data_IF_785784619545
#
_entry.id   IF_785784619545
#
_cell.length_a   1.000
_cell.length_b   1.000
_cell.length_c   1.000
_cell.angle_alpha   90.00
_cell.angle_beta   90.00
_cell.angle_gamma   90.00
#
_symmetry.space_group_name_H-M   'P 1'
#
loop_
_entity.id
_entity.type
_entity.pdbx_description
1 polymer ?
#
# COMPACT_ATOMS: atom_id res chain seq x y z
N UNK A 1 9.92 -19.93 20.49
CA UNK A 1 11.07 -19.72 19.69
C UNK A 1 11.11 -19.89 17.96
N UNK A 2 10.95 -19.19 17.60
CA UNK A 2 11.25 -17.67 16.77
C UNK A 2 9.82 -17.21 16.27
N UNK A 3 9.15 -16.30 16.61
CA UNK A 3 7.97 -15.33 15.65
C UNK A 3 8.56 -14.50 15.22
N UNK A 4 9.51 -14.70 14.26
CA UNK A 4 9.77 -13.60 13.40
C UNK A 4 9.22 -13.20 12.12
N UNK A 5 8.67 -11.59 12.66
CA UNK A 5 8.59 -10.83 12.16
C UNK A 5 8.17 -10.60 10.61
N UNK A 6 6.95 -11.01 10.04
CA UNK A 6 6.84 -11.03 8.38
C UNK A 6 5.35 -10.14 7.90
N UNK A 7 6.73 -9.24 8.38
CA UNK A 7 5.89 -7.61 8.20
C UNK A 7 6.32 -6.95 7.19
N UNK A 8 7.42 -7.45 6.10
CA UNK A 8 8.24 -6.57 5.00
C UNK A 8 8.08 -7.07 3.41
N UNK A 9 6.56 -8.08 3.42
CA UNK A 9 6.52 -8.85 1.85
C UNK A 9 5.88 -8.14 1.43
N UNK A 10 5.57 -6.98 1.21
CA UNK A 10 4.50 -5.90 0.43
C UNK A 10 4.91 -4.97 -0.67
N UNK A 11 5.18 -5.58 -1.88
CA UNK A 11 5.06 -5.17 -2.50
C UNK A 11 4.38 -4.02 -3.57
N UNK A 12 3.06 -3.45 -2.81
CA UNK A 12 2.86 -2.35 -3.14
C UNK A 12 2.26 -1.01 -2.29
N UNK A 13 2.80 0.13 -2.57
CA UNK A 13 2.18 1.26 -1.40
C UNK A 13 1.36 2.31 -2.50
N UNK A 14 0.09 2.59 -1.52
CA UNK A 14 0.01 3.71 -1.81
C UNK A 14 0.39 4.66 -1.19
N UNK A 15 0.07 5.51 -1.52
CA UNK A 15 0.81 7.13 -1.13
C UNK A 15 -0.36 8.01 -0.73
N UNK A 16 -1.16 7.74 0.43
CA UNK A 16 -2.32 8.82 0.69
C UNK A 16 -1.66 10.68 0.90
N UNK A 17 -1.57 11.19 -0.29
CA UNK A 17 -1.34 12.63 -0.03
C UNK A 17 -3.10 13.01 0.47
N UNK A 18 -2.55 12.96 1.83
CA UNK A 18 -4.38 13.54 2.27
C UNK A 18 -4.57 14.90 2.40
N UNK A 19 -5.57 15.01 2.00
CA UNK A 19 -6.14 16.32 2.03
C UNK A 19 -6.56 16.08 3.54
N UNK A 20 -6.81 17.46 4.53
CA UNK A 20 -6.93 17.70 5.57
C UNK A 20 -8.23 17.23 5.83
N UNK A 21 -8.30 16.68 7.12
CA UNK A 21 -8.65 17.27 8.54
C UNK A 21 -9.33 16.36 9.63
N UNK A 22 -8.30 15.33 9.87
CA UNK A 22 -8.09 14.76 11.54
C UNK A 22 -6.74 14.64 11.39
N UNK A 23 -5.79 15.37 11.59
CA UNK A 23 -4.00 15.06 12.06
C UNK A 23 -3.89 15.59 12.80
N UNK A 24 -4.79 14.75 14.08
CA UNK A 24 -4.37 15.73 15.73
C UNK A 24 -3.17 15.11 15.85
N UNK A 25 -2.02 14.18 15.48
CA UNK A 25 -0.81 14.29 15.73
C UNK A 25 -0.31 13.58 14.53
N UNK A 26 1.06 14.45 14.47
CA UNK A 26 1.91 13.93 13.25
C UNK A 26 2.65 12.47 14.02
N UNK A 27 2.44 11.12 13.44
CA UNK A 27 2.94 9.99 13.83
C UNK A 27 4.30 9.69 12.97
N UNK A 28 5.26 9.77 13.46
CA UNK A 28 7.06 9.65 13.10
C UNK A 28 7.25 10.74 12.46
N UNK A 29 7.08 12.00 12.70
CA UNK A 29 7.31 13.00 12.37
C UNK A 29 7.09 14.04 10.70
N UNK A 30 6.14 12.79 10.30
CA UNK A 30 6.06 12.93 8.35
C UNK A 30 4.46 13.19 8.58
N UNK A 31 4.36 14.05 7.65
CA UNK A 31 2.77 14.74 7.19
C UNK A 31 2.46 13.47 5.90
N UNK A 32 3.16 12.62 5.24
CA UNK A 32 2.86 11.88 4.37
C UNK A 32 2.04 10.17 5.23
N UNK A 33 0.92 9.73 4.68
CA UNK A 33 0.48 8.46 5.17
C UNK A 33 0.70 7.70 4.23
N UNK A 34 0.50 6.55 4.14
CA UNK A 34 1.28 5.31 3.12
C UNK A 34 0.21 3.80 3.74
N UNK A 35 -0.50 3.22 2.73
CA UNK A 35 -0.76 1.87 3.04
C UNK A 35 0.37 1.29 2.44
N UNK A 36 0.25 -0.18 2.94
CA UNK A 36 0.88 -1.25 2.47
C UNK A 36 -0.13 -2.69 1.90
N UNK A 37 0.12 -2.72 0.83
CA UNK A 37 -0.45 -3.79 0.01
C UNK A 37 0.81 -4.88 -0.51
N UNK A 38 -0.25 -6.53 -0.87
CA UNK A 38 0.32 -6.94 -2.24
C UNK A 38 -0.34 -7.15 -3.03
N UNK A 39 0.27 -7.55 -4.06
CA UNK A 39 -0.12 -7.91 -5.82
C UNK A 39 -0.48 -9.53 -5.67
N UNK A 40 -1.78 -10.02 -5.82
CA UNK A 40 -1.90 -11.47 -5.18
C UNK A 40 -2.56 -12.32 -6.82
N UNK A 41 -3.25 -11.35 -7.78
CA UNK A 41 -3.60 -12.02 -9.04
C UNK A 41 -3.65 -10.96 -10.40
N UNK A 42 -3.11 -11.45 -11.31
CA UNK A 42 -3.68 -10.64 -12.71
C UNK A 42 -5.58 -10.81 -12.73
N UNK A 43 -6.05 -9.07 -13.80
CA UNK A 43 -7.63 -9.26 -13.60
C UNK A 43 -7.59 -8.83 -15.21
N UNK A 44 -8.45 -9.69 -15.92
CA UNK A 44 -8.63 -10.06 -17.18
C UNK A 44 -7.33 -9.80 -17.89
N UNK A 45 -7.67 -9.56 -19.64
CA UNK A 45 -6.85 -9.65 -20.22
C UNK A 45 -6.20 -8.18 -20.67
N UNK A 46 -6.14 -6.79 -20.05
CA UNK A 46 -6.01 -5.48 -20.39
C UNK A 46 -4.65 -5.34 -19.14
N UNK A 47 -4.14 -6.07 -18.66
CA UNK A 47 -3.03 -5.60 -17.38
C UNK A 47 -3.04 -5.10 -16.00
N UNK A 48 -4.54 -5.39 -16.13
CA UNK A 48 -5.32 -4.88 -14.46
C UNK A 48 -4.50 -6.15 -13.92
N UNK A 49 -4.37 -5.19 -12.05
CA UNK A 49 -3.49 -6.47 -11.26
C UNK A 49 -4.90 -6.47 -9.97
N UNK A 50 -4.96 -7.57 -9.24
CA UNK A 50 -5.83 -7.12 -7.89
C UNK A 50 -4.95 -7.38 -6.70
N UNK A 51 -5.17 -6.00 -6.20
CA UNK A 51 -4.39 -5.77 -4.56
C UNK A 51 -4.86 -6.08 -3.78
N UNK A 52 -4.29 -6.57 -2.70
CA UNK A 52 -4.80 -6.50 -1.36
C UNK A 52 -4.33 -5.71 0.10
N UNK A 53 -4.76 -4.92 0.48
CA UNK A 53 -4.06 -4.06 1.23
C UNK A 53 -4.13 -4.24 2.72
N UNK A 54 -3.49 -3.60 3.45
CA UNK A 54 -3.69 -4.06 4.99
C UNK A 54 -4.80 -3.61 5.64
N UNK A 55 -5.58 -2.49 5.40
CA UNK A 55 -6.96 -1.64 5.31
C UNK A 55 -7.32 -1.83 3.79
N UNK A 56 -8.98 -1.43 3.83
CA UNK A 56 -9.29 -1.24 2.45
C UNK A 56 -8.66 -0.07 2.29
N UNK A 57 -8.79 0.22 0.70
CA UNK A 57 -8.34 1.84 -0.17
C UNK A 57 -9.91 2.75 0.33
N UNK A 58 -9.71 3.85 0.79
CA UNK A 58 -11.23 5.02 1.04
C UNK A 58 -11.15 5.39 -0.63
N UNK A 59 -12.64 5.63 -0.80
CA UNK A 59 -13.35 5.48 -2.50
C UNK A 59 -12.00 7.40 -2.64
N UNK A 60 -11.71 8.39 -2.13
CA UNK A 60 -11.17 9.20 -2.35
C UNK A 60 -9.83 8.48 -3.48
N UNK A 61 -9.29 7.44 -3.08
CA UNK A 61 -7.94 6.79 -3.64
C UNK A 61 -8.35 6.21 -4.84
N UNK A 62 -9.39 6.35 -5.44
CA UNK A 62 -9.82 5.68 -6.85
C UNK A 62 -9.07 6.70 -8.13
N UNK A 63 -8.80 5.94 -9.11
CA UNK A 63 -7.98 7.00 -9.77
C UNK A 63 -6.60 7.48 -9.95
N UNK A 64 -6.29 7.52 -8.53
CA UNK A 64 -5.02 8.40 -8.02
C UNK A 64 -3.73 7.33 -8.56
N UNK A 65 -2.63 7.65 -8.66
CA UNK A 65 -1.77 6.75 -9.03
C UNK A 65 -0.86 5.82 -7.60
N UNK A 66 -0.73 4.56 -8.18
CA UNK A 66 -0.01 3.57 -6.99
C UNK A 66 1.63 3.55 -7.10
N UNK A 67 2.04 3.07 -6.21
CA UNK A 67 3.25 2.57 -6.26
C UNK A 67 3.72 1.25 -6.28
N UNK A 68 3.78 0.60 -7.74
CA UNK A 68 4.33 -0.77 -7.41
C UNK A 68 6.08 -0.87 -7.29
N UNK A 69 6.78 -1.91 -6.43
CA UNK A 69 7.64 -1.86 -6.46
C UNK A 69 8.23 -3.53 -6.35
N UNK A 70 9.19 -4.19 -6.61
CA UNK A 70 10.06 -5.09 -7.09
C UNK A 70 10.24 -5.55 -6.40
N UNK A 71 10.31 -5.28 -4.77
CA UNK A 71 10.50 -6.39 -3.72
C UNK A 71 9.39 -7.60 -3.06
N UNK A 72 9.70 -8.05 -2.87
CA UNK A 72 10.35 -8.89 -2.80
C UNK A 72 11.16 -9.83 -3.80
N UNK A 73 12.54 -9.51 -4.58
CA UNK A 73 13.33 -9.73 -5.73
C UNK A 73 13.25 -11.18 -5.51
N UNK A 74 13.66 -12.45 -6.04
CA UNK A 74 14.12 -13.78 -6.03
C UNK A 74 14.92 -13.91 -7.18
N UNK A 75 14.74 -12.73 -8.38
CA UNK A 75 15.77 -12.87 -9.38
C UNK A 75 16.87 -12.70 -8.59
#
# INVERSE_FOLDING_TARGET
MSSSNRRRQDSVLLIKRSKTSYIRSQRDGTHYRYLWGKITSPHGNSGVVCAQFKSNLPAESMGRKVRVFMYPSSI
#
